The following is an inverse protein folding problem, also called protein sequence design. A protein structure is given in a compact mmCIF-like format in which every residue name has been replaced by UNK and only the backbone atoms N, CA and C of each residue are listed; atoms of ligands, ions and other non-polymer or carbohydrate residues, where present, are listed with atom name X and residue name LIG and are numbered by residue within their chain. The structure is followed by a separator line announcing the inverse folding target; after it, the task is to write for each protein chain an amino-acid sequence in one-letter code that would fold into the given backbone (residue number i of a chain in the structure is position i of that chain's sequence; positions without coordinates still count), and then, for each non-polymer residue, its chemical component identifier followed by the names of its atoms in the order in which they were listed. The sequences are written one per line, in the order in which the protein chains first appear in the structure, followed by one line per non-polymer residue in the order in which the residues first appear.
data_IF_751259520525
#
_entry.id   IF_751259520525
#
_cell.length_a   1.000
_cell.length_b   1.000
_cell.length_c   1.000
_cell.angle_alpha   90.00
_cell.angle_beta   90.00
_cell.angle_gamma   90.00
#
_symmetry.space_group_name_H-M   'P 1'
#
loop_
_entity.id
_entity.type
_entity.pdbx_description
1 polymer ?
#
# COMPACT_ATOMS: atom_id res chain seq x y z
N UNK A 1 22.17 3.62 3.45
CA UNK A 1 22.38 3.17 1.70
C UNK A 1 20.66 2.29 1.73
N UNK A 2 19.58 2.86 1.10
CA UNK A 2 18.25 2.38 1.45
C UNK A 2 18.24 1.30 0.56
N UNK A 3 18.00 0.27 0.79
CA UNK A 3 17.64 -1.07 -0.17
C UNK A 3 16.38 -1.96 0.76
N UNK A 4 15.75 -1.23 1.66
CA UNK A 4 14.35 -1.99 1.52
C UNK A 4 13.25 -1.95 0.86
N UNK A 5 12.21 -2.29 0.91
CA UNK A 5 10.93 -2.21 -0.43
C UNK A 5 9.61 -1.76 0.56
N UNK A 6 9.09 -1.40 -0.07
CA UNK A 6 7.35 -0.89 0.36
C UNK A 6 6.71 -1.45 -0.94
N UNK A 7 5.58 -1.59 -0.23
CA UNK A 7 4.35 -1.81 -1.55
C UNK A 7 3.17 -0.53 -1.05
N UNK A 8 2.68 0.35 -1.42
CA UNK A 8 1.21 1.10 -1.71
C UNK A 8 0.28 0.15 -2.23
N UNK A 9 -0.37 -0.40 -1.22
CA UNK A 9 -1.31 -2.07 -1.33
C UNK A 9 -2.52 -0.82 -1.56
N UNK A 10 -3.49 -1.41 -2.83
CA UNK A 10 -5.08 -0.75 -2.88
C UNK A 10 -5.80 -1.73 -3.43
N UNK A 11 -7.00 -2.45 -2.65
CA UNK A 11 -7.95 -3.13 -2.99
C UNK A 11 -9.02 -2.28 -4.01
N UNK A 12 -9.45 -2.39 -4.97
CA UNK A 12 -9.64 -1.70 -6.15
C UNK A 12 -11.27 -2.41 -5.37
N UNK A 13 -11.65 -2.83 -5.61
CA UNK A 13 -12.69 -3.41 -5.73
C UNK A 13 -13.65 -3.84 -4.43
N UNK A 14 -12.50 -3.11 -3.32
CA UNK A 14 -13.08 -3.10 -1.96
C UNK A 14 -14.70 -2.48 -1.83
N UNK A 15 -15.89 -3.05 -1.54
CA UNK A 15 -16.47 -2.57 -0.86
C UNK A 15 -16.37 -1.09 0.39
N UNK A 16 -16.58 0.01 0.45
CA UNK A 16 -16.53 1.27 1.41
C UNK A 16 -18.33 1.65 1.31
N UNK A 17 -18.38 1.36 2.85
CA UNK A 17 -19.71 2.42 3.02
C UNK A 17 -19.31 3.73 3.59
N UNK A 18 -20.00 4.78 2.61
CA UNK A 18 -19.79 6.03 2.66
C UNK A 18 -20.21 7.02 3.14
N UNK A 19 -21.17 6.02 4.21
CA UNK A 19 -21.79 6.94 5.30
C UNK A 19 -22.59 8.17 4.93
N UNK A 20 -22.60 7.87 3.50
CA UNK A 20 -23.39 9.65 2.49
C UNK A 20 -24.94 8.64 2.30
N UNK A 21 -25.94 9.21 1.51
CA UNK A 21 -27.16 8.98 0.78
C UNK A 21 -27.23 8.04 -0.08
N UNK A 22 -25.95 7.61 -0.63
CA UNK A 22 -25.30 5.81 -1.84
C UNK A 22 -25.00 5.40 -1.11
N UNK A 23 -25.08 5.45 0.42
CA UNK A 23 -24.68 3.64 0.86
C UNK A 23 -23.37 3.45 0.73
N UNK A 24 -22.98 1.87 0.41
CA UNK A 24 -22.09 1.64 -0.32
C UNK A 24 -21.86 1.70 -1.38
N UNK A 25 -20.46 2.18 -2.14
CA UNK A 25 -19.46 2.26 -3.06
C UNK A 25 -18.11 1.39 -2.94
N UNK A 26 -17.88 0.77 -4.19
CA UNK A 26 -17.01 0.36 -4.69
C UNK A 26 -16.04 1.32 -5.33
N UNK A 27 -16.17 2.36 -5.50
CA UNK A 27 -15.53 3.39 -6.37
C UNK A 27 -14.42 4.29 -5.61
N UNK A 28 -14.27 4.02 -4.19
CA UNK A 28 -13.33 4.37 -3.10
C UNK A 28 -11.85 3.71 -2.89
N UNK A 29 -12.16 1.84 -3.17
CA UNK A 29 -11.01 1.30 -2.86
C UNK A 29 -10.78 1.21 -1.15
N UNK A 30 -9.67 0.43 -0.72
CA UNK A 30 -9.25 0.69 0.74
C UNK A 30 -7.60 0.50 0.36
N UNK A 31 -6.97 0.66 1.18
CA UNK A 31 -5.66 0.55 0.97
C UNK A 31 -4.96 0.43 2.59
N UNK A 32 -3.24 0.02 2.01
CA UNK A 32 -2.54 -0.18 2.92
C UNK A 32 -1.34 -0.30 2.70
N UNK A 33 0.16 -0.51 3.38
CA UNK A 33 1.17 -0.56 2.91
C UNK A 33 2.13 -1.62 3.28
N UNK A 34 2.77 -2.23 2.57
CA UNK A 34 3.50 -3.40 3.05
C UNK A 34 5.33 -2.73 2.55
N UNK A 35 5.80 -3.16 4.15
CA UNK A 35 6.96 -2.69 4.45
C UNK A 35 7.63 -4.15 4.63
N UNK A 36 8.88 -4.36 3.77
CA UNK A 36 10.02 -5.35 3.65
C UNK A 36 11.51 -5.17 3.87
N UNK A 37 11.83 -5.34 5.08
CA UNK A 37 13.44 -5.22 5.47
C UNK A 37 14.16 -6.12 4.45
N UNK A 38 15.63 -5.51 4.20
CA UNK A 38 16.66 -6.73 3.75
C UNK A 38 16.38 -8.42 4.54
N UNK A 39 16.39 -7.86 5.72
CA UNK A 39 16.34 -9.56 6.80
C UNK A 39 15.60 -9.82 6.49
N UNK A 40 14.52 -9.68 5.37
CA UNK A 40 13.19 -10.37 5.31
C UNK A 40 12.08 -10.27 6.14
N UNK A 41 12.11 -9.32 7.20
CA UNK A 41 11.47 -8.83 8.09
C UNK A 41 10.32 -8.12 7.65
N UNK A 42 9.03 -8.88 7.67
CA UNK A 42 8.18 -7.82 6.99
C UNK A 42 6.44 -7.34 7.89
N UNK A 43 6.37 -6.31 7.36
CA UNK A 43 5.08 -5.92 8.38
C UNK A 43 4.16 -5.25 7.24
N UNK A 44 2.69 -5.02 7.88
CA UNK A 44 1.84 -4.28 7.31
C UNK A 44 0.91 -3.68 7.51
N UNK A 45 0.63 -2.40 6.95
CA UNK A 45 -0.41 -1.28 8.00
C UNK A 45 -1.06 -0.78 7.48
N UNK A 46 -2.37 -0.66 8.11
CA UNK A 46 -3.71 -0.31 7.37
C UNK A 46 -4.05 1.02 8.03
N UNK A 47 -4.91 2.21 7.78
CA UNK A 47 -5.28 2.97 8.48
C UNK A 47 -6.89 2.87 8.08
N UNK A 48 -8.24 3.15 8.98
CA UNK A 48 -9.54 3.22 8.61
C UNK A 48 -10.14 2.86 9.72
N UNK A 49 -11.27 3.30 9.54
CA UNK A 49 -12.42 3.50 10.06
C UNK A 49 -12.90 2.02 10.76
N UNK A 50 -12.30 1.65 12.20
CA UNK A 50 -12.00 0.48 12.45
C UNK A 50 -12.54 0.67 13.74
N UNK A 51 -12.91 1.88 14.76
CA UNK A 51 -13.46 1.58 16.00
C UNK A 51 -14.79 2.37 15.88
N UNK A 52 -15.91 2.16 16.79
CA UNK A 52 -16.93 2.93 16.59
C UNK A 52 -17.05 3.97 16.97
N UNK A 53 -16.33 4.77 16.89
CA UNK A 53 -15.83 6.39 17.07
C UNK A 53 -15.76 6.55 15.59
N UNK A 54 -15.30 5.74 14.67
CA UNK A 54 -14.74 6.25 13.40
C UNK A 54 -13.87 7.22 13.24
N UNK A 55 -13.02 7.47 14.02
CA UNK A 55 -12.08 8.30 14.47
C UNK A 55 -11.13 8.12 13.50
N UNK A 56 -10.78 6.66 12.78
CA UNK A 56 -9.20 6.08 12.55
C UNK A 56 -8.31 5.53 13.42
N UNK A 57 -8.04 4.33 13.20
CA UNK A 57 -7.18 3.21 13.52
C UNK A 57 -6.28 2.96 12.81
N UNK A 58 -5.13 3.17 13.05
CA UNK A 58 -4.18 2.25 12.77
C UNK A 58 -4.06 0.51 13.05
N UNK A 59 -4.10 0.03 11.74
CA UNK A 59 -4.02 -1.84 12.33
C UNK A 59 -3.28 -2.32 11.46
N UNK A 60 -2.57 -3.77 12.53
CA UNK A 60 -1.39 -3.95 11.55
C UNK A 60 -2.17 -5.85 11.74
N UNK A 61 -1.61 -6.52 10.12
CA UNK A 61 -1.48 -7.73 9.83
C UNK A 61 -0.60 -8.22 10.06
N UNK A 62 -0.89 -9.92 11.01
CA UNK A 62 -0.23 -10.47 10.86
C UNK A 62 -0.38 -11.30 9.59
N UNK A 63 1.10 -11.04 9.02
CA UNK A 63 1.54 -11.73 7.53
C UNK A 63 3.08 -12.62 7.68
N UNK A 64 3.39 -13.40 6.72
CA UNK A 64 4.64 -14.34 6.54
C UNK A 64 6.11 -12.91 6.22
N UNK A 65 7.04 -13.33 6.58
CA UNK A 65 8.41 -12.71 6.41
C UNK A 65 8.50 -12.97 5.17
N UNK A 66 9.17 -12.09 4.37
CA UNK A 66 9.46 -12.13 3.14
C UNK A 66 11.01 -13.08 2.97
N UNK A 67 11.15 -13.79 2.13
CA UNK A 67 12.26 -14.47 1.61
C UNK A 67 13.00 -14.01 0.83
N UNK A 68 14.27 -13.16 0.82
CA UNK A 68 15.23 -12.13 0.40
C UNK A 68 15.70 -12.98 -1.03
N UNK A 69 15.86 -13.01 -2.10
CA UNK A 69 16.29 -13.68 -3.01
C UNK A 69 17.86 -12.92 -3.42
N UNK A 70 18.59 -13.93 -4.09
CA UNK A 70 20.06 -13.34 -4.54
C UNK A 70 19.86 -12.12 -5.08
N UNK A 71 19.13 -11.50 -5.63
CA UNK A 71 18.94 -10.14 -6.10
C UNK A 71 18.95 -8.95 -4.97
N UNK A 72 18.54 -8.93 -4.16
CA UNK A 72 18.46 -8.55 -3.08
C UNK A 72 17.08 -8.20 -2.77
N UNK A 73 16.18 -8.75 -3.43
CA UNK A 73 14.77 -8.39 -3.07
C UNK A 73 13.68 -9.44 -2.84
N UNK A 74 12.84 -8.96 -1.75
CA UNK A 74 11.25 -10.39 -1.98
C UNK A 74 11.51 -11.06 -3.48
N UNK A 75 11.25 -12.50 -2.65
CA UNK A 75 11.33 -13.19 -3.92
C UNK A 75 10.14 -13.29 -4.82
N UNK A 76 9.33 -13.37 -5.85
CA UNK A 76 7.94 -13.45 -6.25
C UNK A 76 6.72 -14.48 -5.86
N UNK A 77 7.69 -15.29 -5.30
CA UNK A 77 6.41 -16.42 -4.86
C UNK A 77 6.34 -16.41 -3.42
N UNK A 78 7.18 -15.57 -2.30
CA UNK A 78 7.07 -14.95 -1.25
C UNK A 78 5.98 -13.93 -1.15
N UNK A 79 6.03 -12.79 -2.22
CA UNK A 79 5.41 -12.03 -2.53
C UNK A 79 4.08 -12.06 -2.81
N UNK A 80 3.53 -13.32 -3.77
CA UNK A 80 2.81 -13.51 -4.42
C UNK A 80 1.86 -13.89 -2.82
N UNK A 81 2.79 -14.76 -2.06
CA UNK A 81 1.70 -15.57 -1.15
C UNK A 81 1.49 -14.71 0.20
N UNK A 82 2.24 -13.52 0.29
CA UNK A 82 1.71 -12.08 1.32
C UNK A 82 0.54 -10.97 0.61
N UNK A 83 0.64 -10.99 -0.45
CA UNK A 83 -0.49 -10.84 -1.34
C UNK A 83 -1.65 -11.37 -1.27
N UNK A 84 -1.66 -12.46 -1.43
CA UNK A 84 -2.86 -13.72 -0.97
C UNK A 84 -3.54 -13.30 0.20
N UNK A 85 -2.27 -14.02 1.60
CA UNK A 85 -2.98 -12.97 2.91
C UNK A 85 -3.80 -12.26 3.21
N UNK A 86 -3.16 -10.86 2.28
CA UNK A 86 -3.90 -9.71 2.66
C UNK A 86 -5.18 -9.48 1.27
N UNK A 87 -5.03 -9.96 0.69
CA UNK A 87 -6.92 -9.96 -0.12
C UNK A 87 -7.59 -10.44 0.61
N UNK A 88 -7.01 -11.66 1.69
CA UNK A 88 -8.12 -12.26 2.84
C UNK A 88 -8.35 -11.86 3.73
N UNK A 89 -7.25 -11.02 4.37
CA UNK A 89 -7.19 -10.31 5.82
C UNK A 89 -7.71 -9.09 5.50
N UNK A 90 -7.55 -8.09 4.73
CA UNK A 90 -7.63 -6.56 4.41
C UNK A 90 -8.96 -6.36 3.29
N UNK A 91 -8.68 -7.11 2.26
CA UNK A 91 -9.02 -7.00 0.50
C UNK A 91 -10.69 -7.64 0.67
N UNK A 92 -10.73 -8.52 2.03
CA UNK A 92 -12.25 -9.07 1.69
C UNK A 92 -11.89 -10.10 0.12
N UNK A 93 -11.01 -10.54 0.07
CA UNK A 93 -11.10 -11.58 -1.12
C UNK A 93 -11.44 -10.99 -2.28
N UNK A 94 -10.85 -9.53 -2.86
CA UNK A 94 -10.67 -8.66 -4.01
C UNK A 94 -9.46 -8.59 -4.49
N UNK A 95 -9.32 -8.45 -5.48
CA UNK A 95 -8.02 -8.14 -6.34
C UNK A 95 -7.14 -6.82 -5.69
N UNK A 96 -5.60 -7.47 -6.06
CA UNK A 96 -4.79 -6.33 -5.50
C UNK A 96 -4.17 -5.28 -6.71
N UNK A 97 -4.04 -4.19 -6.57
CA UNK A 97 -3.38 -3.35 -7.47
C UNK A 97 -2.49 -2.61 -6.66
N UNK A 98 -1.13 -2.46 -6.68
CA UNK A 98 0.11 -1.36 -6.09
C UNK A 98 1.22 -0.98 -6.83
N UNK A 99 1.91 0.45 -6.45
CA UNK A 99 3.03 0.72 -6.56
C UNK A 99 3.57 0.02 -5.47
N UNK A 100 5.05 -0.55 -6.27
CA UNK A 100 6.18 -0.80 -5.49
C UNK A 100 7.55 -0.25 -5.35
N UNK A 101 7.73 0.17 -4.35
CA UNK A 101 9.06 1.35 -4.41
C UNK A 101 10.06 0.29 -3.60
N UNK A 102 11.58 0.52 -4.08
CA UNK A 102 12.61 0.02 -4.24
C UNK A 102 13.19 1.47 -3.03
N UNK A 103 14.61 1.01 -2.60
CA UNK A 103 15.58 1.58 -2.05
C UNK A 103 14.92 2.76 -0.86
N UNK A 104 14.35 1.73 -0.34
CA UNK A 104 13.30 2.49 1.17
C UNK A 104 14.15 2.25 2.50
N UNK A 105 13.62 2.99 3.14
CA UNK A 105 14.35 2.67 5.08
C UNK A 105 12.69 2.18 5.88
N UNK A 106 13.05 0.82 5.83
CA UNK A 106 12.18 0.39 6.85
C UNK A 106 11.91 0.59 8.11
N UNK A 107 12.76 1.38 8.68
CA UNK A 107 12.70 1.54 10.26
C UNK A 107 12.14 2.95 10.38
N UNK A 108 12.44 3.79 9.50
CA UNK A 108 11.61 4.87 9.34
C UNK A 108 10.06 5.16 8.88
N UNK A 109 9.95 4.08 8.21
CA UNK A 109 8.23 4.00 7.84
C UNK A 109 7.39 3.58 8.46
N UNK A 110 8.65 2.06 9.38
CA UNK A 110 7.92 1.56 10.41
C UNK A 110 7.78 2.89 12.11
N UNK A 111 8.65 3.77 12.25
CA UNK A 111 8.49 4.83 13.09
C UNK A 111 7.24 5.55 13.01
N UNK A 112 7.15 5.71 11.68
CA UNK A 112 5.52 6.19 11.71
C UNK A 112 4.48 6.09 11.57
N UNK A 113 4.33 4.82 11.14
CA UNK A 113 3.54 3.65 11.08
C UNK A 113 2.82 3.20 12.36
N UNK A 114 4.00 3.23 13.40
CA UNK A 114 3.39 2.81 14.82
C UNK A 114 3.50 4.01 16.00
N UNK A 115 3.39 5.07 15.34
CA UNK A 115 3.09 6.67 16.26
C UNK A 115 2.28 7.50 15.62
N UNK A 116 2.17 7.35 14.39
CA UNK A 116 0.90 8.43 13.74
C UNK A 116 -0.48 7.92 14.03
N UNK A 117 -1.15 8.75 14.98
CA UNK A 117 -2.57 8.86 15.09
C UNK A 117 -3.31 10.23 14.34
N UNK A 118 -3.32 10.00 13.14
CA UNK A 118 -4.29 11.35 12.65
C UNK A 118 -5.27 11.11 12.31
N UNK A 119 -6.53 12.21 12.81
CA UNK A 119 -7.51 11.96 12.53
C UNK A 119 -8.31 11.52 10.78
N UNK A 120 -9.19 10.47 11.15
CA UNK A 120 -9.65 10.45 9.68
C UNK A 120 -10.40 11.44 8.75
N UNK A 121 -9.82 11.59 7.38
CA UNK A 121 -11.08 12.35 6.43
C UNK A 121 -11.52 11.26 5.31
N UNK A 122 -12.46 10.81 4.73
CA UNK A 122 -12.64 10.52 3.79
C UNK A 122 -11.13 11.67 2.55
N UNK A 123 -11.39 12.70 2.47
CA UNK A 123 -11.40 13.39 1.87
C UNK A 123 -9.96 13.98 1.59
N UNK A 124 -9.59 14.32 2.99
CA UNK A 124 -8.04 14.70 2.84
C UNK A 124 -6.85 13.74 3.77
N UNK A 125 -7.44 12.80 4.24
CA UNK A 125 -6.38 11.80 5.02
C UNK A 125 -7.34 10.69 5.49
N UNK A 126 -7.29 9.46 4.44
CA UNK A 126 -8.02 8.65 4.49
C UNK A 126 -7.05 7.55 4.44
N UNK A 127 -6.90 5.88 4.14
CA UNK A 127 -6.32 5.21 4.04
C UNK A 127 -5.06 5.21 2.73
N UNK A 128 -5.43 5.82 1.95
CA UNK A 128 -4.37 5.74 0.71
C UNK A 128 -3.45 7.22 1.09
N UNK A 129 -3.58 7.88 1.51
CA UNK A 129 -2.98 8.62 2.29
C UNK A 129 -2.13 8.81 3.58
N UNK A 130 -2.72 7.85 3.95
CA UNK A 130 -2.00 7.04 5.31
C UNK A 130 -0.63 6.26 4.97
N UNK A 131 -0.87 5.55 3.79
CA UNK A 131 -0.30 4.48 3.15
C UNK A 131 1.11 5.33 2.65
N UNK A 132 0.81 6.16 1.36
CA UNK A 132 1.30 7.37 1.04
C UNK A 132 2.61 8.15 1.79
N UNK A 133 1.47 8.74 2.96
CA UNK A 133 2.65 9.65 3.56
C UNK A 133 3.67 8.24 4.86
N UNK A 134 3.70 6.74 5.01
CA UNK A 134 4.30 6.34 5.43
C UNK A 134 5.36 6.11 4.10
N UNK A 135 5.09 5.54 3.11
CA UNK A 135 5.99 6.01 1.82
C UNK A 135 7.30 6.96 2.16
N UNK A 136 6.77 7.88 2.02
CA UNK A 136 7.54 9.15 1.92
C UNK A 136 8.75 9.41 2.93
N UNK A 137 7.78 8.67 4.18
CA UNK A 137 9.05 8.94 5.29
C UNK A 137 10.40 7.60 5.04
N UNK A 138 9.70 6.55 4.42
CA UNK A 138 11.08 5.99 3.89
C UNK A 138 11.87 6.70 2.94
N UNK A 139 11.58 7.52 1.79
CA UNK A 139 12.36 7.98 0.93
C UNK A 139 11.88 9.27 0.62
N UNK A 140 12.15 10.37 1.27
CA UNK A 140 11.73 11.89 0.72
C UNK A 140 12.02 11.66 -0.75
N UNK A 141 12.52 11.26 -1.40
CA UNK A 141 12.93 11.87 -2.61
C UNK A 141 12.30 10.75 -3.67
N UNK A 142 11.25 9.86 -3.08
CA UNK A 142 10.30 9.56 -4.34
C UNK A 142 9.05 10.41 -4.59
N UNK A 143 9.28 10.73 -5.68
CA UNK A 143 8.37 11.43 -6.74
C UNK A 143 7.22 11.47 -6.53
N UNK A 144 6.47 13.09 -6.18
CA UNK A 144 5.08 12.99 -5.13
C UNK A 144 4.53 13.16 -6.86
N UNK A 145 3.46 12.25 -6.90
CA UNK A 145 2.39 13.07 -8.13
C UNK A 145 1.33 14.00 -7.55
N UNK A 146 0.60 15.00 -8.27
CA UNK A 146 0.10 15.34 -7.86
C UNK A 146 -1.45 14.93 -7.91
N UNK A 147 -2.04 14.91 -6.49
CA UNK A 147 -3.05 13.91 -6.18
C UNK A 147 -4.25 15.19 -6.03
N UNK A 148 -5.24 14.93 -7.24
CA UNK A 148 -6.42 15.47 -7.78
C UNK A 148 -7.41 14.75 -6.91
N UNK A 149 -7.71 13.59 -7.36
CA UNK A 149 -8.59 12.84 -6.98
C UNK A 149 -8.37 11.74 -5.43
N UNK A 150 -8.82 12.34 -4.50
CA UNK A 150 -8.19 11.84 -3.48
C UNK A 150 -8.10 10.27 -3.08
N UNK A 151 -8.82 9.46 -3.89
CA UNK A 151 -9.48 7.97 -3.87
C UNK A 151 -7.86 7.29 -3.59
N UNK A 152 -7.82 6.20 -2.59
CA UNK A 152 -6.89 5.11 -2.77
C UNK A 152 -6.28 4.26 -4.19
N UNK A 153 -7.63 4.10 -4.68
CA UNK A 153 -7.09 3.49 -6.22
C UNK A 153 -6.55 4.70 -6.67
N UNK A 154 -7.25 6.33 -7.31
CA UNK A 154 -6.30 7.24 -7.56
C UNK A 154 -4.97 7.33 -7.59
N UNK A 155 -4.53 7.42 -6.37
CA UNK A 155 -3.05 7.46 -5.42
C UNK A 155 -2.06 6.79 -6.02
N UNK A 156 -2.61 5.13 -5.66
CA UNK A 156 -1.74 4.43 -5.92
C UNK A 156 -1.73 4.37 -7.97
N UNK A 157 -2.65 5.02 -8.82
CA UNK A 157 -2.29 4.76 -10.23
C UNK A 157 -1.55 6.15 -10.53
N UNK A 158 -1.51 6.99 -9.96
CA UNK A 158 -0.33 8.22 -9.82
C UNK A 158 0.44 7.97 -9.35
N UNK A 159 0.93 7.13 -8.53
CA UNK A 159 2.66 7.10 -7.85
C UNK A 159 2.90 5.73 -8.98
N UNK A 160 2.10 5.01 -9.79
CA UNK A 160 2.17 4.16 -11.07
C UNK A 160 2.59 4.88 -12.54
N UNK A 161 2.12 6.00 -12.55
CA UNK A 161 2.31 6.62 -13.80
C UNK A 161 3.35 7.53 -13.59
N UNK A 162 3.76 7.99 -12.27
CA UNK A 162 5.23 8.70 -12.08
C UNK A 162 6.56 6.98 -11.90
N UNK A 163 6.00 6.31 -12.40
CA UNK A 163 7.30 5.09 -13.28
C UNK A 163 7.39 4.17 -11.71
N UNK A 164 7.02 4.21 -10.93
CA UNK A 164 6.81 3.15 -9.98
C UNK A 164 6.30 1.72 -10.64
N UNK A 165 7.23 0.69 -10.63
CA UNK A 165 6.64 -0.77 -10.97
C UNK A 165 5.30 -0.76 -10.40
N UNK A 166 4.35 -1.32 -11.51
CA UNK A 166 2.96 -1.85 -11.01
C UNK A 166 3.25 -2.96 -10.79
N UNK A 167 2.14 -3.65 -9.39
CA UNK A 167 2.12 -4.74 -8.92
C UNK A 167 0.32 -5.01 -9.07
N UNK A 168 0.06 -6.18 -9.64
CA UNK A 168 -1.08 -6.69 -9.20
C UNK A 168 -1.18 -7.88 -9.11
N UNK A 169 -2.63 -8.39 -8.26
CA UNK A 169 -2.65 -9.81 -7.87
C UNK A 169 -4.05 -10.30 -7.84
N UNK A 170 -4.26 -10.87 -8.65
CA UNK A 170 -5.88 -11.60 -8.56
C UNK A 170 -5.55 -13.07 -7.50
N UNK A 171 -6.86 -12.81 -6.47
CA UNK A 171 -6.86 -13.58 -5.46
C UNK A 171 -7.82 -15.30 -6.17
N UNK A 172 -8.42 -14.80 -7.28
CA UNK A 172 -9.52 -15.55 -8.17
C UNK A 172 -8.65 -16.65 -9.23
N UNK A 173 -7.60 -16.26 -9.98
CA UNK A 173 -6.68 -16.88 -11.00
C UNK A 173 -5.11 -17.41 -9.79
N UNK A 174 -5.39 -16.23 -8.54
CA UNK A 174 -3.85 -16.95 -7.71
C UNK A 174 -2.76 -16.00 -8.54
N UNK A 175 -2.87 -15.13 -9.82
CA UNK A 175 -1.65 -14.89 -10.34
C UNK A 175 -1.50 -13.57 -9.73
N UNK A 176 0.38 -13.38 -9.83
CA UNK A 176 0.62 -12.19 -9.89
C UNK A 176 1.93 -11.61 -10.75
N UNK A 177 1.59 -10.60 -10.97
CA UNK A 177 2.20 -9.69 -12.36
C UNK A 177 3.16 -8.67 -11.56
N UNK A 178 4.54 -8.45 -12.09
CA UNK A 178 5.30 -7.11 -11.52
C UNK A 178 5.77 -6.82 -12.83
N UNK A 179 5.21 -5.26 -12.79
CA UNK A 179 5.89 -4.60 -13.59
C UNK A 179 7.18 -4.38 -13.65
N UNK A 180 7.94 -3.47 -14.80
CA UNK A 180 9.59 -3.54 -14.69
C UNK A 180 9.34 -1.74 -14.01
N UNK A 181 8.75 -1.25 -13.81
CA UNK A 181 8.72 0.25 -13.39
C UNK A 181 9.25 1.24 -14.70
N UNK A 182 9.54 2.69 -14.60
CA UNK A 182 10.08 3.42 -15.54
C UNK A 182 10.46 4.44 -15.02
N UNK A 183 11.55 5.06 -13.99
CA UNK A 183 12.10 5.89 -13.70
C UNK A 183 12.75 6.81 -14.60
N UNK A 184 11.96 6.61 -15.61
CA UNK A 184 12.71 8.01 -17.06
C UNK A 184 11.29 8.96 -17.00
N UNK A 185 10.25 8.42 -16.61
CA UNK A 185 8.88 9.55 -16.57
C UNK A 185 8.75 10.35 -15.44
N UNK A 186 9.35 10.07 -14.36
CA UNK A 186 9.96 10.54 -13.19
C UNK A 186 10.09 12.14 -13.00
N UNK A 187 8.92 13.28 -12.82
CA UNK A 187 8.91 14.28 -12.87
C UNK A 187 10.21 15.26 -11.98
N UNK A 188 11.31 15.30 -12.43
CA UNK A 188 12.31 16.50 -12.27
C UNK A 188 11.94 17.48 -10.90
#
# INVERSE_FOLDING_TARGET
MYNDEALLVTYPDYPVNTDTFYGYTEMVGHAGVLLIKQSGLTKYYEFGRYDPAMNGVVRNKRIPNAVIGSNGKATPSILKAILRSLSTQSGKNTRIRAAYFINMDFDKMLAYAITEQPQYSIISFNCGHYAQAVILKGNPNVDRPLIINPTPNNIVDEYIEEGNAEVLFSPTTGEMTIGKGDESDAKE
#
